data_IF_246559349491
#
_entry.id   IF_246559349491
#
_cell.length_a   1.000
_cell.length_b   1.000
_cell.length_c   1.000
_cell.angle_alpha   90.00
_cell.angle_beta   90.00
_cell.angle_gamma   90.00
#
_symmetry.space_group_name_H-M   'P 1'
#
loop_
_entity.id
_entity.type
_entity.pdbx_description
1 polymer ?
#
# COMPACT_ATOMS: atom_id res chain seq x y z
N UNK A 1 -3.50 38.05 -8.99
CA UNK A 1 -4.52 37.63 -9.54
C UNK A 1 -5.63 36.75 -9.43
N UNK A 2 -6.59 37.13 -8.07
CA UNK A 2 -7.78 35.80 -7.86
C UNK A 2 -8.21 35.62 -8.64
N UNK A 3 -8.26 34.29 -9.03
CA UNK A 3 -9.65 33.95 -10.07
C UNK A 3 -10.54 33.69 -8.98
N UNK A 4 -11.51 35.02 -9.61
CA UNK A 4 -12.99 34.90 -9.40
C UNK A 4 -13.82 33.69 -10.01
N UNK A 5 -13.31 32.35 -9.63
CA UNK A 5 -14.14 31.06 -10.18
C UNK A 5 -15.12 30.73 -9.25
N UNK A 6 -16.51 31.24 -9.29
CA UNK A 6 -17.83 30.79 -8.53
C UNK A 6 -17.59 29.44 -8.22
N UNK A 7 -17.80 29.29 -6.98
CA UNK A 7 -17.31 27.80 -6.47
C UNK A 7 -18.71 27.19 -5.68
N UNK A 8 -19.85 26.80 -6.81
CA UNK A 8 -20.94 26.31 -6.31
C UNK A 8 -21.23 24.84 -5.98
N UNK A 9 -21.91 24.64 -5.21
CA UNK A 9 -22.24 23.46 -4.51
C UNK A 9 -23.51 22.98 -4.41
N UNK A 10 -23.76 21.79 -5.48
CA UNK A 10 -25.24 21.60 -6.24
C UNK A 10 -26.11 21.49 -4.84
N UNK A 11 -25.58 21.07 -3.62
CA UNK A 11 -26.61 20.53 -2.44
C UNK A 11 -26.76 21.88 -1.88
N UNK A 12 -25.94 23.39 -1.38
CA UNK A 12 -25.91 24.47 -1.01
C UNK A 12 -26.82 26.00 -2.08
N UNK A 13 -26.74 25.08 -3.35
CA UNK A 13 -27.42 25.84 -3.92
C UNK A 13 -25.87 27.41 -4.96
N UNK A 14 -26.09 28.09 -5.92
CA UNK A 14 -25.09 28.67 -6.38
C UNK A 14 -25.00 30.14 -5.89
N UNK A 15 -25.97 30.27 -5.38
CA UNK A 15 -25.95 31.80 -4.23
C UNK A 15 -25.38 31.76 -2.97
N UNK A 16 -24.40 30.48 -2.64
CA UNK A 16 -24.17 30.40 -0.90
C UNK A 16 -22.69 30.96 -1.14
N UNK A 17 -22.95 31.89 0.14
CA UNK A 17 -22.03 33.10 0.47
C UNK A 17 -20.70 32.17 1.06
N UNK A 18 -19.82 32.53 0.31
CA UNK A 18 -18.28 32.36 0.86
C UNK A 18 -18.09 31.59 2.28
N UNK A 19 -18.69 32.41 3.18
CA UNK A 19 -18.39 32.78 4.99
C UNK A 19 -19.46 31.25 5.02
N UNK A 20 -20.70 31.00 4.44
CA UNK A 20 -21.50 29.80 5.47
C UNK A 20 -20.62 28.42 4.61
N UNK A 21 -19.54 28.62 3.61
CA UNK A 21 -19.59 27.31 3.24
C UNK A 21 -17.95 27.00 3.93
N UNK A 22 -17.29 28.29 4.60
CA UNK A 22 -16.06 27.86 5.60
C UNK A 22 -16.67 27.05 6.64
N UNK A 23 -17.75 27.77 7.20
CA UNK A 23 -19.01 27.38 8.51
C UNK A 23 -18.72 25.79 8.03
N UNK A 24 -19.89 25.64 7.26
CA UNK A 24 -19.49 24.26 6.74
C UNK A 24 -18.64 23.36 7.09
N UNK A 25 -17.26 23.66 6.22
CA UNK A 25 -15.83 23.06 6.16
C UNK A 25 -15.50 23.01 8.11
N UNK A 26 -15.95 23.76 8.53
CA UNK A 26 -14.78 23.79 9.81
C UNK A 26 -15.95 22.87 10.76
N UNK A 27 -17.36 22.97 10.60
CA UNK A 27 -17.75 21.87 11.24
C UNK A 27 -18.13 20.57 10.75
N UNK A 28 -17.74 20.11 9.60
CA UNK A 28 -17.57 19.03 8.94
C UNK A 28 -16.07 18.92 9.63
N UNK A 29 -15.15 19.19 9.41
CA UNK A 29 -13.88 18.87 9.95
C UNK A 29 -13.61 18.34 11.38
N UNK A 30 -14.32 19.37 12.45
CA UNK A 30 -14.85 19.23 13.56
C UNK A 30 -15.33 17.60 13.98
N UNK A 31 -16.38 17.18 13.88
CA UNK A 31 -17.26 16.39 13.08
C UNK A 31 -16.38 14.92 13.03
N UNK A 32 -15.41 15.09 11.57
CA UNK A 32 -14.67 14.27 11.68
C UNK A 32 -13.09 13.79 12.60
N UNK A 33 -13.20 15.08 13.06
CA UNK A 33 -11.98 14.58 14.38
C UNK A 33 -12.70 14.00 15.45
N UNK A 34 -14.07 14.49 16.04
CA UNK A 34 -14.70 13.93 16.88
C UNK A 34 -15.40 12.34 16.60
N UNK A 35 -15.56 11.95 15.40
CA UNK A 35 -15.54 10.62 14.87
C UNK A 35 -14.40 9.84 15.14
N UNK A 36 -13.36 10.11 14.61
CA UNK A 36 -11.93 9.47 14.91
C UNK A 36 -11.51 9.16 16.36
N UNK A 37 -12.04 10.65 16.95
CA UNK A 37 -11.50 10.58 18.58
C UNK A 37 -12.71 9.26 19.10
N UNK A 38 -13.66 9.37 18.80
CA UNK A 38 -14.56 7.87 19.26
C UNK A 38 -14.12 6.66 19.13
N UNK A 39 -14.09 6.54 17.71
CA UNK A 39 -13.27 5.09 17.65
C UNK A 39 -12.28 4.76 17.87
N UNK A 40 -10.84 5.81 17.88
CA UNK A 40 -10.02 5.41 19.05
C UNK A 40 -10.10 5.40 20.49
N UNK A 41 -11.17 5.95 20.86
CA UNK A 41 -11.08 5.50 22.30
C UNK A 41 -11.60 4.25 22.71
N UNK A 42 -12.71 3.71 21.65
CA UNK A 42 -13.57 2.54 21.72
C UNK A 42 -12.44 1.82 20.98
N UNK A 43 -11.81 1.54 20.24
CA UNK A 43 -10.79 0.81 20.01
C UNK A 43 -9.71 0.30 20.78
N UNK A 44 -9.04 1.41 22.06
CA UNK A 44 -8.63 1.20 22.78
C UNK A 44 -9.32 0.22 23.90
N UNK A 45 -10.60 1.05 24.25
CA UNK A 45 -11.33 -0.07 24.86
C UNK A 45 -11.41 -1.06 24.82
N UNK A 46 -11.46 -1.62 23.93
CA UNK A 46 -11.55 -2.92 23.27
C UNK A 46 -10.43 -4.05 23.35
N UNK A 47 -9.40 -3.31 22.54
CA UNK A 47 -8.08 -3.88 23.20
C UNK A 47 -8.11 -3.90 24.40
N UNK A 48 -8.24 -3.20 25.56
CA UNK A 48 -8.29 -2.94 26.83
C UNK A 48 -8.95 -4.09 27.36
N UNK A 49 -10.33 -4.17 27.29
CA UNK A 49 -11.20 -5.64 27.21
C UNK A 49 -10.43 -7.40 27.23
N UNK A 50 -9.36 -7.06 26.13
CA UNK A 50 -8.56 -7.99 25.48
C UNK A 50 -9.62 -9.04 23.95
N UNK A 51 -10.34 -7.83 23.80
CA UNK A 51 -10.81 -7.94 22.36
C UNK A 51 -9.74 -8.31 21.36
N UNK A 52 -9.65 -9.30 20.13
CA UNK A 52 -8.72 -9.51 19.15
C UNK A 52 -8.94 -8.41 18.10
N UNK A 53 -8.85 -7.16 17.81
CA UNK A 53 -8.04 -6.20 16.82
C UNK A 53 -7.68 -6.70 15.42
N UNK A 54 -8.29 -7.33 14.12
CA UNK A 54 -8.24 -7.70 13.48
C UNK A 54 -7.77 -8.90 13.43
N UNK A 55 -7.47 -9.95 12.11
CA UNK A 55 -7.02 -11.31 12.06
C UNK A 55 -5.75 -11.61 12.06
N UNK A 56 -4.85 -11.87 13.13
CA UNK A 56 -3.36 -12.08 12.46
C UNK A 56 -2.89 -13.29 12.13
N UNK A 57 -3.73 -14.37 12.12
CA UNK A 57 -3.99 -15.85 11.30
C UNK A 57 -3.97 -15.58 9.76
N UNK A 58 -4.80 -15.02 9.40
CA UNK A 58 -5.46 -14.38 7.92
C UNK A 58 -3.85 -13.99 7.42
N UNK A 59 -3.69 -13.00 7.89
CA UNK A 59 -1.97 -12.26 8.00
C UNK A 59 -0.69 -13.30 7.82
N UNK A 60 -0.54 -14.18 8.04
CA UNK A 60 0.18 -15.55 8.78
C UNK A 60 0.13 -16.13 7.70
N UNK A 61 -1.07 -16.61 7.28
CA UNK A 61 -1.47 -17.62 6.57
C UNK A 61 -1.37 -16.94 4.62
N UNK A 62 -1.45 -15.85 4.30
CA UNK A 62 -1.23 -14.89 3.20
C UNK A 62 0.31 -14.81 2.83
N UNK A 63 0.84 -14.61 3.95
CA UNK A 63 2.33 -14.72 3.86
C UNK A 63 3.16 -15.25 4.08
N UNK A 64 2.59 -16.94 4.49
CA UNK A 64 3.37 -18.01 4.41
C UNK A 64 2.84 -19.02 2.82
N UNK A 65 1.67 -18.71 1.89
CA UNK A 65 1.29 -18.78 0.85
C UNK A 65 2.04 -18.17 -0.59
N UNK A 66 2.32 -16.37 0.22
CA UNK A 66 3.31 -15.64 -0.57
C UNK A 66 4.71 -16.55 -0.63
N UNK A 67 5.29 -16.66 0.53
CA UNK A 67 6.49 -17.96 0.89
C UNK A 67 6.47 -19.10 0.09
N UNK A 68 5.63 -19.75 0.30
CA UNK A 68 5.62 -20.86 -1.03
C UNK A 68 5.45 -20.62 -2.31
N UNK A 69 4.78 -19.82 -2.53
CA UNK A 69 4.67 -19.38 -4.10
C UNK A 69 5.84 -19.13 -4.55
N UNK A 70 6.73 -17.83 -3.50
CA UNK A 70 8.09 -17.57 -3.80
C UNK A 70 9.19 -18.50 -4.57
N UNK A 71 9.09 -19.99 -3.64
CA UNK A 71 9.73 -21.06 -3.94
C UNK A 71 10.16 -21.41 -5.10
N UNK A 72 8.73 -21.59 -5.45
CA UNK A 72 8.79 -21.95 -7.51
C UNK A 72 9.38 -21.12 -8.40
N UNK A 73 10.47 -19.99 -7.58
CA UNK A 73 10.84 -18.95 -8.36
C UNK A 73 12.17 -19.07 -8.01
N UNK A 74 12.68 -19.95 -7.20
CA UNK A 74 13.82 -19.99 -6.50
C UNK A 74 14.77 -20.83 -7.60
N UNK A 75 14.15 -21.86 -8.52
CA UNK A 75 15.47 -22.73 -9.55
C UNK A 75 15.68 -21.35 -11.06
N UNK A 76 14.65 -20.05 -11.13
CA UNK A 76 14.95 -19.05 -11.56
C UNK A 76 15.75 -18.44 -11.48
N UNK A 77 15.56 -18.06 -10.23
CA UNK A 77 16.31 -16.58 -9.59
C UNK A 77 17.40 -17.14 -9.08
N UNK A 78 18.17 -18.48 -8.42
CA UNK A 78 19.08 -18.29 -7.62
C UNK A 78 20.10 -17.79 -8.79
N UNK A 79 20.16 -18.86 -10.01
CA UNK A 79 21.17 -18.38 -10.84
C UNK A 79 21.54 -17.29 -11.01
N UNK A 80 20.42 -16.26 -11.15
CA UNK A 80 20.33 -14.91 -11.43
C UNK A 80 21.18 -13.98 -10.77
N UNK A 81 21.23 -14.85 -9.34
CA UNK A 81 21.36 -13.77 -7.87
C UNK A 81 22.80 -12.85 -8.29
N UNK A 82 23.55 -13.12 -8.86
CA UNK A 82 24.79 -12.40 -9.16
C UNK A 82 24.89 -11.05 -10.02
N UNK A 83 23.41 -11.25 -11.03
CA UNK A 83 23.15 -9.88 -11.57
C UNK A 83 22.25 -8.81 -11.01
N UNK A 84 22.35 -7.29 -11.65
CA UNK A 84 21.51 -6.65 -10.78
C UNK A 84 20.11 -6.68 -11.25
N UNK A 85 19.36 -6.35 -9.97
CA UNK A 85 17.55 -6.80 -10.14
C UNK A 85 16.83 -6.33 -11.58
N UNK A 86 17.42 -4.85 -11.84
CA UNK A 86 16.84 -4.79 -13.48
C UNK A 86 17.31 -5.40 -14.36
N UNK A 87 18.24 -5.92 -14.92
CA UNK A 87 18.95 -7.21 -15.43
C UNK A 87 18.47 -8.32 -15.12
N UNK A 88 18.01 -8.87 -13.92
CA UNK A 88 17.21 -9.84 -13.92
C UNK A 88 15.64 -9.53 -14.61
N UNK A 89 15.26 -8.70 -14.01
CA UNK A 89 14.19 -8.05 -14.29
C UNK A 89 13.70 -8.76 -15.97
N UNK A 90 14.46 -7.84 -16.94
CA UNK A 90 14.71 -7.98 -18.77
C UNK A 90 14.42 -9.02 -18.69
N UNK A 91 15.55 -10.28 -18.16
CA UNK A 91 15.96 -11.74 -18.40
C UNK A 91 14.64 -12.31 -17.96
N UNK A 92 13.71 -12.40 -17.22
CA UNK A 92 12.38 -12.80 -16.73
C UNK A 92 11.36 -12.70 -17.67
N UNK A 93 11.41 -11.31 -18.62
CA UNK A 93 10.48 -11.01 -18.72
C UNK A 93 10.94 -11.59 -20.68
N UNK A 94 12.17 -11.38 -21.31
CA UNK A 94 12.35 -12.05 -22.04
C UNK A 94 12.47 -13.79 -22.29
N UNK A 95 12.46 -14.51 -21.33
CA UNK A 95 11.79 -15.53 -21.24
C UNK A 95 10.56 -15.54 -21.15
N UNK A 96 9.55 -15.34 -21.12
CA UNK A 96 8.30 -15.53 -20.76
C UNK A 96 7.54 -15.48 -19.97
N UNK A 97 8.86 -15.30 -18.65
CA UNK A 97 8.48 -15.51 -17.31
C UNK A 97 7.32 -14.65 -16.76
N UNK A 98 6.19 -14.79 -16.20
CA UNK A 98 5.23 -13.76 -16.00
C UNK A 98 5.24 -13.95 -13.86
N UNK A 99 4.95 -12.78 -13.83
CA UNK A 99 4.83 -12.35 -12.04
C UNK A 99 3.84 -13.81 -11.31
N UNK A 100 3.69 -13.55 -10.41
CA UNK A 100 2.69 -13.88 -9.58
C UNK A 100 1.43 -13.75 -10.01
N UNK A 101 1.07 -12.35 -10.36
CA UNK A 101 -0.34 -11.34 -10.75
C UNK A 101 -0.31 -11.59 -12.68
N UNK A 102 0.39 -12.15 -12.87
CA UNK A 102 0.61 -12.39 -14.56
C UNK A 102 1.03 -11.19 -15.11
N UNK A 103 1.60 -10.21 -14.81
CA UNK A 103 2.29 -9.09 -14.95
C UNK A 103 3.78 -9.29 -15.23
N UNK A 104 4.78 -8.19 -16.36
CA UNK A 104 5.59 -8.21 -16.03
C UNK A 104 6.46 -8.04 -14.91
N UNK A 105 8.13 -8.24 -15.06
CA UNK A 105 8.48 -7.96 -14.09
C UNK A 105 8.95 -7.13 -14.18
N UNK A 106 9.66 -5.88 -12.98
CA UNK A 106 9.87 -5.06 -12.61
C UNK A 106 11.08 -4.91 -11.49
N UNK A 107 12.17 -4.19 -11.37
CA UNK A 107 13.48 -4.60 -10.80
C UNK A 107 13.11 -4.64 -9.23
N UNK A 108 11.68 -3.84 -8.86
CA UNK A 108 11.47 -3.63 -7.65
C UNK A 108 10.43 -4.94 -6.73
N UNK A 109 10.07 -5.82 -8.11
CA UNK A 109 9.51 -6.79 -7.85
C UNK A 109 10.85 -8.07 -7.18
N UNK A 110 11.30 -7.76 -8.15
CA UNK A 110 12.58 -8.73 -7.97
C UNK A 110 13.40 -9.02 -6.88
N UNK A 111 13.68 -7.63 -6.03
CA UNK A 111 14.59 -7.38 -5.02
C UNK A 111 13.54 -8.10 -3.77
N UNK A 112 12.38 -8.04 -3.77
CA UNK A 112 11.35 -8.48 -3.12
C UNK A 112 11.18 -9.77 -3.37
N UNK A 113 11.02 -10.45 -4.28
CA UNK A 113 11.27 -11.87 -3.89
C UNK A 113 12.42 -12.68 -3.87
N UNK A 114 13.79 -12.05 -4.40
CA UNK A 114 15.00 -12.23 -3.59
C UNK A 114 14.96 -12.06 -1.87
N UNK A 115 14.49 -11.21 -1.81
CA UNK A 115 14.42 -11.18 -0.30
C UNK A 115 13.54 -12.62 0.38
N UNK A 116 12.68 -12.41 -0.13
CA UNK A 116 11.50 -13.77 0.35
C UNK A 116 12.72 -14.94 0.29
N UNK A 117 13.39 -15.45 -0.88
CA UNK A 117 13.96 -16.01 -0.86
C UNK A 117 15.23 -16.65 0.32
N UNK A 118 15.46 -15.62 0.57
CA UNK A 118 16.91 -15.09 1.80
C UNK A 118 17.94 -15.49 0.38
N UNK A 119 17.87 -15.01 -1.01
CA UNK A 119 19.07 -15.21 -1.50
C UNK A 119 19.42 -13.44 -1.82
N UNK A 120 20.84 -13.34 -1.34
CA UNK A 120 21.62 -12.22 -0.94
C UNK A 120 21.66 -11.42 -2.42
N UNK A 121 21.11 -10.08 -2.80
CA UNK A 121 21.42 -9.67 -4.22
C UNK A 121 23.12 -8.78 -3.78
N UNK A 122 23.91 -8.98 -4.96
CA UNK A 122 24.89 -8.05 -5.21
C UNK A 122 24.29 -6.60 -5.39
N UNK A 123 24.31 -6.00 -4.36
CA UNK A 123 24.37 -4.76 -4.21
C UNK A 123 22.34 -4.12 -4.99
N UNK A 124 22.25 -3.82 -4.26
CA UNK A 124 20.71 -3.06 -3.49
C UNK A 124 20.99 -1.86 -2.74
N UNK A 125 21.88 -0.73 -2.70
CA UNK A 125 21.46 0.39 -1.81
C UNK A 125 19.91 0.97 -1.58
N UNK A 126 19.75 -0.06 -0.06
CA UNK A 126 18.36 0.53 0.41
C UNK A 126 18.11 1.73 0.72
N UNK A 127 17.44 2.20 -0.11
CA UNK A 127 16.52 3.47 -0.13
C UNK A 127 15.87 3.29 1.13
N UNK A 128 15.90 4.20 1.77
CA UNK A 128 15.66 4.95 3.09
C UNK A 128 13.85 5.53 2.42
#
# INVERSE_FOLDING_TARGET
MVQRIPFIVTELGPDVDPFMLHIHAAVAQKERERIAQRTREALAAAKARGQILGNATIGQVRKAEADLHAEHFRPILAPLRDLPAKRISVILNERGVTTPRGGKWQANQVIRMLGRLNIAVLNSARPT
#
